data_IF_055164126220
#
_entry.id   IF_055164126220
#
_cell.length_a   1.000
_cell.length_b   1.000
_cell.length_c   1.000
_cell.angle_alpha   90.00
_cell.angle_beta   90.00
_cell.angle_gamma   90.00
#
_symmetry.space_group_name_H-M   'P 1'
#
loop_
_entity.id
_entity.type
_entity.pdbx_description
1 polymer ?
#
# COMPACT_ATOMS: atom_id res chain seq x y z
N UNK A 1 20.77 -4.44 -22.08
CA UNK A 1 19.45 -4.54 -22.12
C UNK A 1 18.97 -3.41 -21.42
N UNK A 2 18.29 -1.93 -22.46
CA UNK A 2 18.25 -0.45 -22.18
C UNK A 2 16.57 -1.09 -21.27
N UNK A 3 16.85 -0.26 -20.35
CA UNK A 3 15.33 -0.88 -19.24
C UNK A 3 14.43 -0.08 -19.79
N UNK A 4 13.41 -0.67 -20.36
CA UNK A 4 12.09 -0.35 -20.45
C UNK A 4 11.41 0.61 -19.98
N UNK A 5 11.62 0.58 -18.76
CA UNK A 5 10.77 1.28 -17.83
C UNK A 5 11.99 2.25 -16.82
N UNK A 6 11.13 3.82 -16.60
CA UNK A 6 11.78 4.41 -15.38
C UNK A 6 11.19 4.22 -14.14
N UNK A 7 12.10 3.79 -13.12
CA UNK A 7 11.83 3.51 -11.84
C UNK A 7 12.25 4.62 -11.15
N UNK A 8 10.88 5.36 -10.69
CA UNK A 8 11.78 7.11 -9.99
C UNK A 8 11.63 6.98 -8.72
N UNK A 9 12.58 6.73 -7.77
CA UNK A 9 12.19 7.05 -6.56
C UNK A 9 11.89 8.42 -6.18
N UNK A 10 10.42 8.41 -5.23
CA UNK A 10 10.19 9.69 -5.63
C UNK A 10 10.53 10.43 -4.07
N UNK A 11 10.57 11.80 -4.15
CA UNK A 11 11.30 12.65 -3.25
C UNK A 11 10.09 13.95 -2.78
N UNK A 12 10.50 14.38 -1.80
CA UNK A 12 9.86 15.54 -1.73
C UNK A 12 9.17 16.54 -2.48
N UNK A 13 10.36 17.10 -3.65
CA UNK A 13 9.73 17.03 -5.25
C UNK A 13 8.57 16.82 -5.59
N UNK A 14 8.31 15.84 -5.70
CA UNK A 14 7.57 14.66 -6.09
C UNK A 14 5.80 14.63 -5.40
N UNK A 15 5.76 15.31 -4.51
CA UNK A 15 4.52 15.32 -4.29
C UNK A 15 3.15 15.30 -4.65
N UNK A 16 3.22 16.73 -5.88
CA UNK A 16 2.31 16.86 -6.23
C UNK A 16 1.79 15.79 -7.06
N UNK A 17 2.59 14.81 -7.62
CA UNK A 17 2.69 13.79 -8.80
C UNK A 17 2.29 12.71 -8.00
N UNK A 18 2.80 12.57 -6.26
CA UNK A 18 2.53 11.14 -5.70
C UNK A 18 0.97 11.24 -5.46
N UNK A 19 0.13 12.87 -5.06
CA UNK A 19 -0.83 12.67 -4.59
C UNK A 19 -2.04 12.70 -5.94
N UNK A 20 -1.48 13.13 -7.09
CA UNK A 20 -1.85 12.77 -8.28
C UNK A 20 -2.31 11.02 -8.64
N UNK A 21 -1.22 10.58 -8.61
CA UNK A 21 -1.25 9.02 -9.07
C UNK A 21 -1.61 8.21 -7.91
N UNK A 22 -1.82 8.79 -6.92
CA UNK A 22 -2.83 8.41 -5.78
C UNK A 22 -4.38 8.24 -5.48
N UNK A 23 -4.86 9.23 -6.42
CA UNK A 23 -6.07 9.47 -6.65
C UNK A 23 -6.34 8.18 -7.91
N UNK A 24 -5.70 8.08 -8.68
CA UNK A 24 -5.99 7.27 -9.87
C UNK A 24 -5.88 6.17 -9.92
N UNK A 25 -4.61 5.71 -8.76
CA UNK A 25 -4.70 4.28 -7.75
C UNK A 25 -5.77 4.06 -7.21
N UNK A 26 -6.47 4.60 -6.26
CA UNK A 26 -7.72 4.34 -5.45
C UNK A 26 -9.08 4.38 -6.32
N UNK A 27 -8.88 5.05 -7.46
CA UNK A 27 -10.12 5.16 -8.24
C UNK A 27 -10.32 3.43 -8.94
N UNK A 28 -8.75 3.43 -9.80
CA UNK A 28 -8.43 2.27 -10.22
C UNK A 28 -9.21 0.90 -9.16
N UNK A 29 -8.47 0.97 -8.20
CA UNK A 29 -8.76 -0.32 -7.13
C UNK A 29 -10.03 -0.42 -6.76
N UNK A 30 -10.44 0.91 -6.17
CA UNK A 30 -11.90 0.98 -5.94
C UNK A 30 -13.10 0.62 -6.66
N UNK A 31 -12.70 1.17 -8.02
CA UNK A 31 -13.74 0.78 -9.08
C UNK A 31 -14.74 1.99 -9.23
N UNK A 32 -14.05 3.32 -8.68
CA UNK A 32 -14.80 4.39 -8.16
C UNK A 32 -14.86 5.36 -9.71
N UNK A 33 -15.61 6.11 -10.09
CA UNK A 33 -15.64 6.88 -11.60
C UNK A 33 -14.90 7.90 -10.84
N UNK A 34 -14.71 8.57 -11.98
CA UNK A 34 -14.12 10.06 -12.25
C UNK A 34 -14.30 11.28 -11.66
N UNK A 35 -15.85 11.31 -11.67
CA UNK A 35 -16.57 12.25 -10.67
C UNK A 35 -16.34 11.89 -9.39
N UNK A 36 -16.41 10.65 -8.87
CA UNK A 36 -16.15 10.76 -7.55
C UNK A 36 -15.13 11.68 -6.65
N UNK A 37 -15.79 12.54 -5.64
CA UNK A 37 -14.79 13.50 -4.89
C UNK A 37 -14.27 12.96 -3.98
N UNK A 38 -12.78 13.02 -4.13
CA UNK A 38 -11.50 12.53 -3.71
C UNK A 38 -11.38 13.88 -2.60
N UNK A 39 -11.95 14.68 -2.36
CA UNK A 39 -11.18 16.26 -2.05
C UNK A 39 -10.24 15.74 -0.70
N UNK A 40 -11.07 15.02 0.17
CA UNK A 40 -10.22 14.78 1.35
C UNK A 40 -9.72 13.48 1.38
N UNK A 41 -9.35 12.96 0.59
CA UNK A 41 -8.52 11.66 0.34
C UNK A 41 -7.07 12.47 -0.33
N UNK A 42 -7.73 13.42 -1.26
CA UNK A 42 -6.41 14.33 -1.89
C UNK A 42 -5.48 15.11 -0.60
N UNK A 43 -5.89 15.74 0.16
CA UNK A 43 -5.44 16.57 0.88
C UNK A 43 -4.88 15.78 2.54
N UNK A 44 -5.57 14.65 2.94
CA UNK A 44 -4.49 14.04 3.26
C UNK A 44 -3.54 13.05 3.01
N UNK A 45 -3.84 12.64 2.06
CA UNK A 45 -2.30 12.20 0.84
C UNK A 45 -1.01 13.50 0.75
N UNK A 46 -1.71 14.61 0.63
CA UNK A 46 -0.57 15.41 0.67
C UNK A 46 -0.21 16.09 1.82
N UNK A 47 -0.84 15.82 3.53
CA UNK A 47 -0.26 16.34 4.33
C UNK A 47 0.40 14.84 4.80
N UNK A 48 -0.18 13.57 4.34
CA UNK A 48 1.14 12.16 4.80
C UNK A 48 2.38 12.28 4.06
N UNK A 49 2.06 12.51 2.51
CA UNK A 49 3.47 12.35 2.07
C UNK A 49 4.26 13.35 2.07
N UNK A 50 4.21 14.82 2.68
CA UNK A 50 4.98 15.77 3.20
C UNK A 50 5.42 15.25 4.46
N UNK A 51 4.80 14.86 5.26
CA UNK A 51 5.35 14.41 6.72
C UNK A 51 5.99 13.21 6.19
N UNK A 52 5.67 11.99 6.01
CA UNK A 52 6.33 11.14 6.20
C UNK A 52 7.37 10.63 4.68
N UNK A 53 7.43 11.42 3.84
CA UNK A 53 8.90 12.12 3.34
C UNK A 53 9.99 12.38 3.69
N UNK A 54 9.57 13.31 4.47
CA UNK A 54 10.66 14.20 5.26
C UNK A 54 11.12 13.65 6.54
N UNK A 55 10.15 12.99 7.28
CA UNK A 55 10.87 11.89 8.28
C UNK A 55 11.34 10.85 7.85
N UNK A 56 11.44 9.97 6.68
CA UNK A 56 11.51 8.84 5.70
C UNK A 56 10.64 7.47 6.13
N UNK A 57 9.43 7.85 6.82
CA UNK A 57 8.37 6.40 7.23
C UNK A 57 7.81 6.77 5.85
N UNK A 58 8.13 6.91 4.56
CA UNK A 58 7.42 6.22 3.53
C UNK A 58 8.54 6.60 2.30
N UNK A 59 8.63 5.58 1.61
CA UNK A 59 9.20 5.24 0.13
C UNK A 59 8.06 5.15 -1.30
N UNK A 60 8.13 5.97 -1.74
CA UNK A 60 7.35 5.55 -2.94
C UNK A 60 8.34 5.40 -4.37
N UNK A 61 7.85 4.70 -4.96
CA UNK A 61 8.21 4.44 -6.48
C UNK A 61 7.37 5.05 -7.60
N UNK A 62 7.27 5.85 -8.67
CA UNK A 62 6.65 6.09 -9.95
C UNK A 62 7.27 5.25 -10.83
N UNK A 63 6.45 5.36 -11.65
CA UNK A 63 7.24 4.33 -13.10
C UNK A 63 6.79 4.91 -14.00
N UNK A 64 7.53 4.75 -15.10
CA UNK A 64 7.23 5.61 -16.42
C UNK A 64 7.56 4.78 -17.69
N UNK A 65 6.82 5.09 -18.73
CA UNK A 65 7.07 4.98 -20.16
C UNK A 65 7.34 5.80 -20.89
N UNK A 66 8.17 6.55 -21.88
CA UNK A 66 8.02 7.62 -22.40
C UNK A 66 7.73 8.61 -21.68
N UNK A 67 7.75 9.04 -20.48
CA UNK A 67 6.73 10.25 -20.14
C UNK A 67 6.10 9.81 -19.09
N UNK A 68 5.30 8.71 -19.73
CA UNK A 68 3.72 8.47 -19.01
C UNK A 68 3.62 7.49 -18.30
N UNK A 69 2.96 8.10 -17.21
CA UNK A 69 3.15 7.18 -15.97
C UNK A 69 2.19 6.10 -16.28
N UNK A 70 2.91 4.98 -16.15
CA UNK A 70 2.80 3.38 -16.10
C UNK A 70 2.36 2.37 -14.58
N UNK A 71 3.11 3.32 -13.77
CA UNK A 71 2.68 2.47 -12.23
C UNK A 71 3.46 3.34 -11.46
N UNK A 72 2.71 2.39 -10.47
CA UNK A 72 3.39 3.12 -8.72
C UNK A 72 3.40 1.79 -7.83
N UNK A 73 4.28 2.13 -6.47
CA UNK A 73 4.07 1.48 -5.84
C UNK A 73 4.93 2.12 -4.24
N UNK A 74 4.39 1.96 -3.16
CA UNK A 74 5.02 2.63 -2.00
C UNK A 74 4.83 1.60 -1.26
N UNK A 75 5.98 1.91 0.39
CA UNK A 75 5.93 1.13 1.39
C UNK A 75 5.95 2.13 2.82
N UNK A 76 5.31 2.18 3.84
CA UNK A 76 5.51 2.74 4.65
C UNK A 76 5.44 2.15 6.01
N UNK A 77 6.46 2.95 6.73
CA UNK A 77 7.26 2.52 7.84
C UNK A 77 6.92 2.56 9.00
N UNK A 78 6.57 1.76 9.97
CA UNK A 78 5.81 2.27 11.59
C UNK A 78 6.81 0.93 12.80
N UNK A 79 6.47 1.97 13.49
CA UNK A 79 6.84 0.72 14.74
C UNK A 79 6.50 0.71 15.63
N UNK A 80 5.73 -0.61 15.87
CA UNK A 80 4.91 -1.50 17.13
C UNK A 80 5.62 -1.64 18.89
N UNK A 81 5.29 -2.32 19.40
CA UNK A 81 5.89 -2.92 20.79
C UNK A 81 6.98 -3.63 20.02
N UNK A 82 8.01 -4.20 20.58
CA UNK A 82 9.03 -5.21 20.25
C UNK A 82 8.37 -6.46 20.90
N UNK A 83 8.53 -7.37 20.08
CA UNK A 83 8.15 -9.17 20.56
C UNK A 83 9.43 -9.95 19.95
N UNK A 84 9.47 -11.08 20.58
CA UNK A 84 10.58 -11.74 20.23
C UNK A 84 11.29 -12.04 19.33
N UNK A 85 9.94 -12.03 18.38
CA UNK A 85 10.39 -12.31 16.79
C UNK A 85 10.31 -11.04 16.09
N UNK A 86 10.24 -9.61 16.97
CA UNK A 86 10.72 -8.47 16.05
C UNK A 86 11.16 -7.70 17.16
N UNK A 87 12.26 -7.80 17.50
CA UNK A 87 13.31 -7.09 18.40
C UNK A 87 12.96 -5.89 18.43
N UNK A 88 12.90 -5.01 17.37
CA UNK A 88 13.08 -3.76 16.88
C UNK A 88 11.87 -2.98 17.06
N UNK A 89 10.48 -3.86 16.83
CA UNK A 89 9.41 -3.57 16.96
C UNK A 89 9.08 -2.93 15.60
N UNK A 90 10.30 -2.93 14.80
CA UNK A 90 10.06 -2.03 13.13
C UNK A 90 8.92 -3.00 12.12
N UNK A 91 8.23 -2.30 11.60
CA UNK A 91 7.41 -2.99 10.56
C UNK A 91 6.99 -2.27 8.87
N UNK A 92 7.12 -3.05 8.08
CA UNK A 92 6.78 -1.89 6.92
C UNK A 92 5.44 -2.92 6.10
N UNK A 93 4.67 -1.36 5.59
CA UNK A 93 3.87 -1.83 5.36
C UNK A 93 3.36 -1.42 3.52
N UNK A 94 3.85 -2.14 2.80
CA UNK A 94 3.39 -2.02 1.04
C UNK A 94 2.01 -1.92 1.10
N UNK A 95 1.86 -0.67 -0.03
CA UNK A 95 0.50 -0.04 -0.27
C UNK A 95 0.75 0.36 -1.50
N UNK A 96 -0.21 1.06 -2.45
CA UNK A 96 -0.27 1.77 -4.06
C UNK A 96 0.01 1.12 -4.69
N UNK A 97 0.60 -0.33 -4.83
CA UNK A 97 0.51 -1.02 -5.96
C UNK A 97 -0.11 -1.11 -6.84
N UNK A 98 0.48 -0.37 -8.18
CA UNK A 98 0.06 -0.52 -9.50
C UNK A 98 0.63 -0.25 -10.85
N UNK A 99 -0.45 -0.53 -11.55
CA UNK A 99 0.61 -0.86 -12.90
C UNK A 99 -0.85 -0.64 -13.92
N UNK A 100 -0.51 0.45 -15.15
CA UNK A 100 -1.73 0.72 -15.95
C UNK A 100 -2.34 -0.22 -16.35
N UNK A 101 -3.51 -0.99 -16.81
CA UNK A 101 -4.30 -2.11 -17.51
C UNK A 101 -3.17 -2.53 -18.95
N UNK A 102 -3.02 -1.56 -19.56
CA UNK A 102 -2.33 -1.78 -20.74
C UNK A 102 -0.91 -2.60 -20.58
N UNK A 103 -0.03 -2.04 -19.67
CA UNK A 103 1.23 -2.12 -19.38
C UNK A 103 1.16 -3.43 -18.20
N UNK A 104 0.02 -4.07 -17.90
CA UNK A 104 0.25 -5.73 -17.12
C UNK A 104 0.96 -6.56 -17.53
N UNK A 105 1.26 -7.44 -16.97
CA UNK A 105 2.20 -8.55 -17.45
C UNK A 105 3.30 -8.31 -17.82
N UNK A 106 3.94 -7.16 -17.72
CA UNK A 106 5.66 -6.76 -18.65
C UNK A 106 6.41 -6.39 -17.55
N UNK A 107 5.64 -6.83 -16.35
CA UNK A 107 6.94 -7.14 -15.34
C UNK A 107 6.90 -5.93 -14.10
N UNK A 108 6.28 -4.71 -14.10
CA UNK A 108 6.07 -3.35 -13.77
C UNK A 108 6.17 -3.46 -11.94
N UNK A 109 4.84 -4.41 -12.03
CA UNK A 109 4.65 -4.38 -10.31
C UNK A 109 5.61 -5.23 -9.51
N UNK A 110 5.98 -6.65 -10.15
CA UNK A 110 7.05 -6.93 -9.66
C UNK A 110 8.59 -6.50 -9.62
N UNK A 111 8.77 -5.78 -9.81
CA UNK A 111 10.46 -5.17 -10.30
C UNK A 111 9.81 -3.93 -8.86
N UNK A 112 8.63 -2.83 -8.93
CA UNK A 112 8.61 -2.01 -7.91
C UNK A 112 7.82 -2.75 -6.85
N UNK A 113 7.61 -4.38 -6.38
CA UNK A 113 7.47 -5.02 -5.19
C UNK A 113 9.32 -4.97 -4.38
N UNK A 114 10.42 -5.46 -5.50
CA UNK A 114 11.12 -5.75 -5.33
C UNK A 114 12.38 -4.70 -4.91
N UNK A 115 11.81 -3.44 -5.62
CA UNK A 115 12.71 -2.22 -4.90
C UNK A 115 12.32 -1.77 -3.61
N UNK A 116 10.96 -2.02 -3.28
CA UNK A 116 10.27 -1.99 -1.91
C UNK A 116 10.92 -2.58 -1.02
N UNK A 117 10.58 -3.66 -0.88
CA UNK A 117 11.41 -4.66 -0.29
C UNK A 117 12.94 -5.03 0.39
N UNK A 118 13.51 -4.09 -0.76
CA UNK A 118 14.95 -4.04 -0.66
C UNK A 118 15.37 -2.84 0.43
N UNK A 119 14.30 -1.84 -0.24
CA UNK A 119 14.41 -0.46 0.73
C UNK A 119 14.00 -0.78 2.21
N UNK A 120 13.08 -1.57 2.43
CA UNK A 120 12.56 -2.25 3.64
C UNK A 120 13.88 -3.14 4.69
N UNK A 121 14.39 -3.86 3.54
CA UNK A 121 15.58 -4.67 4.45
C UNK A 121 16.88 -3.90 4.66
N UNK A 122 16.88 -2.31 3.80
CA UNK A 122 18.07 -1.67 4.04
C UNK A 122 17.54 -0.81 5.12
N UNK A 123 16.79 -0.13 5.76
CA UNK A 123 15.93 0.14 6.53
C UNK A 123 16.08 -0.73 8.10
N UNK A 124 16.32 -2.41 8.20
CA UNK A 124 16.49 -3.46 9.20
C UNK A 124 15.33 -3.49 9.32
N UNK A 125 14.15 -3.76 8.29
CA UNK A 125 12.84 -4.27 9.03
C UNK A 125 12.83 -5.52 8.42
N UNK A 126 12.05 -6.19 9.48
CA UNK A 126 12.03 -7.58 9.76
C UNK A 126 10.59 -8.45 9.19
N UNK A 127 9.54 -7.35 9.66
CA UNK A 127 8.30 -7.64 8.95
C UNK A 127 7.37 -6.99 8.43
N UNK A 128 7.26 -7.56 6.68
CA UNK A 128 6.54 -6.62 5.90
C UNK A 128 5.30 -7.07 5.26
N UNK A 129 4.40 -6.39 5.47
CA UNK A 129 2.77 -6.50 5.38
C UNK A 129 2.49 -6.22 3.84
N UNK A 130 0.96 -6.87 3.68
CA UNK A 130 0.40 -5.76 2.20
C UNK A 130 -0.95 -6.59 2.65
N UNK A 131 -1.76 -6.02 2.05
CA UNK A 131 -3.35 -5.96 1.80
C UNK A 131 -3.12 -6.41 0.56
N UNK A 132 -3.51 -7.93 -0.09
CA UNK A 132 -3.42 -8.22 -1.49
C UNK A 132 -4.78 -8.19 -2.04
N UNK A 133 -5.28 -7.39 -2.91
CA UNK A 133 -6.71 -7.76 -3.63
C UNK A 133 -6.40 -9.42 -4.45
N UNK A 134 -7.75 -9.86 -4.89
CA UNK A 134 -7.47 -11.18 -5.19
C UNK A 134 -6.63 -10.92 -6.95
N UNK A 135 -6.62 -9.94 -7.30
CA UNK A 135 -5.73 -10.09 -8.91
C UNK A 135 -4.48 -9.76 -8.29
N UNK A 136 -3.93 -9.27 -7.41
CA UNK A 136 -2.68 -8.68 -7.01
C UNK A 136 -1.86 -10.55 -6.07
N UNK A 137 -2.57 -11.00 -5.52
CA UNK A 137 -2.53 -12.03 -4.88
C UNK A 137 -1.18 -13.24 -5.26
N UNK A 138 -1.85 -13.57 -6.88
CA UNK A 138 -0.76 -14.56 -7.32
C UNK A 138 0.55 -13.70 -7.50
N UNK A 139 0.55 -12.38 -7.20
CA UNK A 139 2.34 -11.90 -7.48
C UNK A 139 3.06 -11.92 -6.03
N UNK A 140 2.24 -11.57 -5.23
CA UNK A 140 2.61 -11.68 -3.96
C UNK A 140 3.50 -13.15 -3.04
N UNK A 141 2.41 -13.83 -3.44
CA UNK A 141 2.67 -15.69 -3.19
C UNK A 141 4.05 -15.46 -3.83
N UNK A 142 3.77 -15.43 -4.93
CA UNK A 142 5.36 -16.10 -6.24
C UNK A 142 6.27 -15.37 -5.76
N UNK A 143 6.14 -14.15 -5.00
CA UNK A 143 7.58 -13.13 -4.43
C UNK A 143 7.89 -13.69 -3.04
N UNK A 144 7.14 -14.66 -2.33
CA UNK A 144 7.27 -15.61 -1.04
C UNK A 144 6.40 -14.83 -0.30
N UNK A 145 5.23 -13.94 -0.15
CA UNK A 145 4.22 -13.67 0.92
C UNK A 145 3.30 -14.84 1.50
N UNK A 146 2.89 -14.63 2.31
CA UNK A 146 2.34 -16.10 2.67
C UNK A 146 1.15 -15.21 3.67
N UNK A 147 -0.10 -15.73 3.49
CA UNK A 147 -1.43 -15.11 3.97
C UNK A 147 -1.08 -15.27 5.75
N UNK A 148 -1.65 -14.39 6.42
CA UNK A 148 -1.71 -14.57 8.08
C UNK A 148 -2.94 -14.83 8.28
N UNK A 149 -2.54 -15.81 9.14
CA UNK A 149 -3.81 -16.36 9.77
C UNK A 149 -4.29 -16.25 11.23
N UNK A 150 -3.35 -15.05 11.88
CA UNK A 150 -3.78 -14.50 12.87
C UNK A 150 -4.27 -13.37 13.31
N UNK A 151 -4.40 -12.71 12.22
CA UNK A 151 -4.76 -11.44 12.09
C UNK A 151 -6.34 -11.00 11.95
N UNK A 152 -6.45 -10.14 13.28
CA UNK A 152 -8.05 -9.75 13.46
C UNK A 152 -8.10 -8.20 12.98
N UNK A 153 -8.82 -7.59 12.56
CA UNK A 153 -9.48 -6.07 11.85
C UNK A 153 -10.92 -6.39 12.67
N UNK A 154 -11.23 -5.06 13.54
CA UNK A 154 -12.36 -4.71 13.92
C UNK A 154 -13.19 -3.84 12.72
N UNK A 155 -14.02 -4.69 12.33
CA UNK A 155 -14.92 -3.94 11.15
C UNK A 155 -15.69 -3.10 11.00
N UNK A 156 -15.62 -2.11 11.07
CA UNK A 156 -17.10 -0.93 11.34
C UNK A 156 -17.88 -0.72 9.96
N UNK A 157 -19.48 -1.38 10.17
CA UNK A 157 -19.93 -1.32 9.04
C UNK A 157 -21.02 -0.20 9.68
N UNK A 158 -20.57 0.96 9.37
CA UNK A 158 -21.07 2.17 9.05
C UNK A 158 -20.56 3.03 8.28
N UNK A 159 -21.13 4.69 7.52
CA UNK A 159 -21.01 5.09 6.64
C UNK A 159 -20.37 6.50 7.78
N UNK A 160 -20.02 6.68 9.15
CA UNK A 160 -19.88 7.57 10.06
C UNK A 160 -19.07 7.18 10.53
N UNK A 161 -17.84 7.87 10.74
CA UNK A 161 -16.44 7.44 11.98
C UNK A 161 -17.09 7.39 13.28
N UNK A 162 -18.01 7.25 13.78
CA UNK A 162 -19.10 7.05 15.09
C UNK A 162 -18.54 5.74 15.16
N UNK A 163 -17.58 5.34 16.65
CA UNK A 163 -17.67 4.58 17.10
C UNK A 163 -18.81 4.31 18.00
N UNK A 164 -18.79 3.13 17.69
CA UNK A 164 -20.39 2.05 18.72
C UNK A 164 -19.85 2.33 20.10
N UNK A 165 -21.04 3.17 21.13
CA UNK A 165 -21.15 3.38 22.10
C UNK A 165 -21.27 2.26 22.89
N UNK A 166 -21.74 1.16 22.39
CA UNK A 166 -21.73 0.14 23.26
C UNK A 166 -21.07 -1.25 21.87
N UNK A 167 -20.27 -1.82 23.15
CA UNK A 167 -19.57 -3.03 22.08
C UNK A 167 -20.59 -3.81 21.37
N UNK A 168 -20.31 -4.57 20.32
CA UNK A 168 -21.32 -5.51 19.37
C UNK A 168 -22.03 -6.92 20.16
N UNK A 169 -23.38 -6.26 20.98
CA UNK A 169 -23.73 -8.01 21.78
C UNK A 169 -23.06 -8.87 20.72
N UNK A 170 -22.42 -9.82 21.01
CA UNK A 170 -21.50 -11.55 20.65
C UNK A 170 -23.09 -11.88 20.13
N UNK A 171 -24.17 -11.54 19.67
CA UNK A 171 -25.12 -12.46 18.89
C UNK A 171 -25.31 -13.25 18.03
N UNK A 172 -23.85 -12.82 17.09
CA UNK A 172 -24.34 -13.78 15.46
C UNK A 172 -23.31 -13.89 15.09
N UNK A 173 -22.20 -14.50 15.54
CA UNK A 173 -21.28 -15.16 15.45
C UNK A 173 -21.59 -16.45 14.78
N UNK A 174 -22.09 -16.69 13.91
CA UNK A 174 -21.91 -18.32 13.03
C UNK A 174 -20.38 -19.22 13.72
N UNK A 175 -20.58 -19.54 14.58
CA UNK A 175 -19.56 -20.71 14.12
C UNK A 175 -19.37 -21.63 12.53
N UNK A 176 -18.38 -20.91 11.79
CA UNK A 176 -18.15 -22.04 10.91
C UNK A 176 -17.61 -23.29 11.36
N UNK A 177 -18.33 -24.22 11.39
CA UNK A 177 -17.88 -25.59 11.83
C UNK A 177 -17.11 -26.49 10.79
N UNK A 178 -16.01 -26.74 10.89
CA UNK A 178 -15.34 -27.57 10.12
C UNK A 178 -15.30 -28.07 8.28
#
# INVERSE_FOLDING_TARGET
MIQKFVYKRATMEDIDELVRTRIIVLRAANKLPDDEDMFVVEKESYAYYRRALETGEHIAYLVYDNGAFVGAGGVSFYQVMPTYHNPTGKKAYIMNMYAAPEYRRQGIAIHTLDLLVKDAKEQGVLQIALEATYMGRPLYERYGFAKMEDEMELVWYGKNFDYPEKPLKYKHIRRISD
#
